data_IF_725740020830
#
_entry.id   IF_725740020830
#
_cell.length_a   1.000
_cell.length_b   1.000
_cell.length_c   1.000
_cell.angle_alpha   90.00
_cell.angle_beta   90.00
_cell.angle_gamma   90.00
#
_symmetry.space_group_name_H-M   'P 1'
#
loop_
_entity.id
_entity.type
_entity.pdbx_description
1 polymer ?
#
# COMPACT_ATOMS: atom_id res chain seq x y z
N UNK A 1 -18.84 -0.01 -21.96
CA UNK A 1 -18.52 0.06 -20.99
C UNK A 1 -17.37 0.78 -20.72
N UNK A 2 -17.32 2.31 -20.08
CA UNK A 2 -16.14 2.98 -20.21
C UNK A 2 -15.30 2.64 -19.92
N UNK A 3 -14.07 2.00 -20.43
CA UNK A 3 -12.53 1.28 -20.02
C UNK A 3 -12.07 3.42 -18.32
N UNK A 4 -11.95 2.21 -17.80
CA UNK A 4 -11.63 3.75 -16.10
C UNK A 4 -10.35 4.19 -16.41
N UNK A 5 -9.65 5.14 -17.18
CA UNK A 5 -8.23 5.30 -17.56
C UNK A 5 -7.55 5.52 -16.24
N UNK A 6 -6.48 4.44 -15.77
CA UNK A 6 -5.70 4.24 -14.44
C UNK A 6 -4.60 6.01 -15.08
N UNK A 7 -4.92 6.99 -13.69
CA UNK A 7 -4.23 7.58 -13.63
C UNK A 7 -2.29 7.51 -13.74
N UNK A 8 -1.92 6.61 -13.30
CA UNK A 8 -0.72 5.47 -13.51
C UNK A 8 -0.83 5.52 -15.00
N UNK A 9 -1.07 4.96 -15.95
CA UNK A 9 -1.08 4.99 -17.30
C UNK A 9 -0.53 6.58 -17.52
N UNK A 10 -0.98 7.65 -17.46
CA UNK A 10 -0.92 9.02 -17.87
C UNK A 10 0.38 9.39 -17.27
N UNK A 11 1.63 8.34 -16.75
CA UNK A 11 2.61 8.93 -16.53
C UNK A 11 3.73 8.00 -17.36
N UNK A 12 5.04 8.97 -17.23
CA UNK A 12 6.06 8.10 -18.11
C UNK A 12 6.30 7.13 -16.92
N UNK A 13 7.65 6.37 -17.74
CA UNK A 13 8.21 4.99 -17.32
C UNK A 13 8.74 5.57 -15.39
N UNK A 14 9.69 6.64 -15.94
CA UNK A 14 10.06 6.68 -14.52
C UNK A 14 9.25 7.56 -13.45
N UNK A 15 8.30 8.08 -13.76
CA UNK A 15 7.58 8.92 -12.70
C UNK A 15 7.23 7.60 -11.64
N UNK A 16 6.28 6.44 -13.10
CA UNK A 16 5.60 5.54 -12.50
C UNK A 16 6.68 4.50 -11.47
N UNK A 17 7.98 4.09 -11.88
CA UNK A 17 9.12 3.67 -10.96
C UNK A 17 9.48 4.17 -9.68
N UNK A 18 9.19 5.60 -10.26
CA UNK A 18 9.39 6.61 -9.00
C UNK A 18 8.70 6.61 -7.32
N UNK A 19 7.47 6.72 -8.16
CA UNK A 19 6.29 6.26 -7.51
C UNK A 19 5.92 5.11 -6.41
N UNK A 20 6.52 3.63 -7.80
CA UNK A 20 6.25 2.77 -6.91
C UNK A 20 7.52 2.52 -5.83
N UNK A 21 8.67 3.44 -5.97
CA UNK A 21 9.64 3.04 -4.84
C UNK A 21 9.82 3.83 -3.68
N UNK A 22 9.20 5.15 -4.21
CA UNK A 22 8.22 5.82 -2.91
C UNK A 22 7.20 5.23 -1.91
N UNK A 23 6.00 4.93 -2.79
CA UNK A 23 5.09 4.34 -1.89
C UNK A 23 5.45 2.90 -1.45
N UNK A 24 6.65 2.32 -1.74
CA UNK A 24 7.13 1.49 -1.11
C UNK A 24 7.93 1.65 0.32
N UNK A 25 8.83 2.37 0.24
CA UNK A 25 9.64 3.23 1.50
C UNK A 25 8.89 3.37 2.48
N UNK A 26 7.98 4.69 1.81
CA UNK A 26 6.87 5.11 2.54
C UNK A 26 6.06 3.74 3.54
N UNK A 27 5.20 3.24 3.03
CA UNK A 27 5.20 1.57 3.51
C UNK A 27 5.93 1.11 4.48
N UNK A 28 7.41 1.37 4.04
CA UNK A 28 8.12 0.15 5.18
C UNK A 28 8.43 1.24 6.16
N UNK A 29 8.13 2.48 6.48
CA UNK A 29 8.83 3.65 7.69
C UNK A 29 7.14 3.35 8.44
N UNK A 30 6.47 3.13 7.14
CA UNK A 30 5.04 2.95 8.00
C UNK A 30 4.44 1.42 9.55
N UNK A 31 5.62 0.25 8.43
CA UNK A 31 5.41 -0.71 9.07
C UNK A 31 6.38 -1.03 10.27
N UNK A 32 7.41 -0.09 10.16
CA UNK A 32 8.45 0.41 11.41
C UNK A 32 7.59 0.99 12.61
N UNK A 33 6.60 1.62 12.59
CA UNK A 33 5.94 1.96 13.57
C UNK A 33 5.03 1.09 14.91
N UNK A 34 5.31 1.69 16.02
CA UNK A 34 4.91 0.86 17.19
C UNK A 34 3.43 0.67 17.09
N UNK A 35 2.82 -0.57 17.60
CA UNK A 35 1.25 -0.88 17.23
C UNK A 35 0.79 -0.10 18.22
N UNK A 36 1.33 0.63 19.30
CA UNK A 36 1.23 1.77 20.17
C UNK A 36 0.80 3.01 20.03
N UNK A 37 1.38 2.76 18.98
CA UNK A 37 0.99 4.48 18.47
C UNK A 37 -0.44 4.84 18.00
N UNK A 38 -1.52 3.71 17.95
CA UNK A 38 -2.55 3.46 17.81
C UNK A 38 -2.58 4.57 16.30
N UNK A 39 -2.40 3.79 14.83
CA UNK A 39 -2.47 3.87 13.83
C UNK A 39 -2.97 2.78 12.98
N UNK A 40 -4.38 3.52 12.34
CA UNK A 40 -5.32 2.85 11.61
C UNK A 40 -5.92 3.17 10.48
N UNK A 41 -6.12 2.05 9.45
CA UNK A 41 -6.39 2.18 8.38
C UNK A 41 -7.15 2.69 7.90
N UNK A 42 -7.34 3.55 6.93
CA UNK A 42 -8.96 4.00 6.74
C UNK A 42 -9.23 4.04 5.24
N UNK A 43 -8.04 3.18 4.15
CA UNK A 43 -9.19 2.90 3.09
C UNK A 43 -9.26 1.18 2.61
N UNK A 44 -9.31 0.50 1.69
CA UNK A 44 -9.89 -1.05 2.36
C UNK A 44 -8.40 -1.82 2.33
N UNK A 45 -9.79 -2.50 2.86
CA UNK A 45 -8.23 -4.03 3.14
C UNK A 45 -7.85 -4.59 2.27
N UNK A 46 -8.33 -4.92 1.06
CA UNK A 46 -7.65 -5.22 -0.16
C UNK A 46 -6.80 -4.26 -0.79
N UNK A 47 -7.08 -2.82 -0.44
CA UNK A 47 -6.01 -2.02 -1.06
C UNK A 47 -4.56 -1.75 0.10
N UNK A 48 -4.98 -2.46 1.19
CA UNK A 48 -3.65 -2.57 2.23
C UNK A 48 -2.76 -3.99 1.70
N UNK A 49 -3.25 -4.91 0.90
CA UNK A 49 -3.05 -6.56 0.51
C UNK A 49 -2.45 -6.21 -0.86
N UNK A 50 -3.03 -5.24 -1.20
CA UNK A 50 -2.04 -4.66 -2.92
C UNK A 50 -0.97 -4.56 -2.65
N UNK A 51 -1.18 -3.19 -1.46
CA UNK A 51 0.07 -2.22 -0.88
C UNK A 51 1.18 -3.26 -0.56
N UNK A 52 0.71 -4.42 0.62
CA UNK A 52 1.86 -5.33 1.27
C UNK A 52 2.21 -6.10 0.44
N UNK A 53 2.04 -6.20 -0.75
CA UNK A 53 1.68 -7.13 -2.10
C UNK A 53 3.53 -6.26 -2.97
N UNK A 54 3.36 -5.11 -3.39
CA UNK A 54 3.91 -3.76 -3.73
C UNK A 54 5.45 -4.34 -2.91
N UNK A 55 5.36 -4.12 -2.04
CA UNK A 55 6.48 -4.13 -0.76
C UNK A 55 7.72 -5.55 -0.61
N UNK A 56 5.87 -6.53 -0.90
CA UNK A 56 6.75 -7.63 -1.21
C UNK A 56 7.63 -8.47 -2.34
N UNK A 57 7.27 -7.77 -3.45
CA UNK A 57 7.91 -7.87 -4.57
C UNK A 57 8.99 -6.71 -4.85
N UNK A 58 9.29 -5.50 -3.97
CA UNK A 58 10.26 -4.48 -3.81
C UNK A 58 11.31 -5.63 -3.33
N UNK A 59 11.09 -6.31 -2.45
CA UNK A 59 12.07 -6.47 -1.89
C UNK A 59 12.81 -5.96 -0.77
N UNK A 60 12.34 -4.39 -0.26
CA UNK A 60 12.87 -3.57 0.60
C UNK A 60 12.49 -3.78 2.19
N UNK A 61 11.76 -4.73 2.14
CA UNK A 61 11.80 -5.20 4.14
C UNK A 61 12.20 -6.20 4.35
N UNK A 62 13.78 -6.09 5.07
CA UNK A 62 14.22 -6.84 5.63
C UNK A 62 14.18 -7.58 6.83
N UNK A 63 14.91 -8.83 7.26
CA UNK A 63 15.62 -9.13 8.03
C UNK A 63 16.55 -8.98 9.05
N UNK A 64 17.37 -8.78 10.06
CA UNK A 64 18.34 -8.63 11.08
C UNK A 64 19.74 -9.10 10.28
N UNK A 65 19.38 -10.58 9.03
CA UNK A 65 20.29 -10.78 8.23
C UNK A 65 20.31 -10.56 7.04
N UNK A 66 19.68 -9.25 6.64
CA UNK A 66 19.26 -8.58 5.55
C UNK A 66 18.76 -9.39 4.30
N UNK A 67 17.66 -10.36 4.94
CA UNK A 67 17.02 -11.62 4.01
C UNK A 67 15.71 -11.00 3.54
N UNK A 68 14.99 -10.29 2.72
CA UNK A 68 13.81 -9.89 2.52
C UNK A 68 12.46 -10.84 3.50
N UNK A 69 11.23 -9.95 3.59
CA UNK A 69 10.29 -10.66 4.11
C UNK A 69 9.53 -11.44 3.47
N UNK A 70 9.26 -12.93 3.55
CA UNK A 70 7.95 -13.38 2.91
C UNK A 70 6.79 -12.66 2.82
N UNK A 71 5.57 -12.39 1.84
CA UNK A 71 4.72 -11.80 1.89
C UNK A 71 3.69 -12.08 3.08
N UNK A 72 3.57 -13.09 3.84
CA UNK A 72 2.74 -13.34 4.95
C UNK A 72 3.11 -12.71 6.49
N UNK A 73 4.42 -12.29 5.95
CA UNK A 73 5.23 -11.31 7.37
C UNK A 73 4.90 -10.45 7.29
N UNK A 74 4.66 -9.95 5.98
CA UNK A 74 4.14 -7.81 5.75
C UNK A 74 3.06 -7.75 6.02
N UNK A 75 2.24 -9.08 5.68
CA UNK A 75 0.38 -8.69 5.94
C UNK A 75 0.46 -8.63 7.55
N UNK A 76 1.14 -9.74 7.86
CA UNK A 76 1.26 -9.70 9.54
C UNK A 76 1.44 -8.59 10.42
N UNK A 77 2.33 -7.89 9.65
CA UNK A 77 3.06 -6.47 10.40
C UNK A 77 2.02 -5.26 10.14
N UNK A 78 1.54 -5.36 8.81
CA UNK A 78 0.76 -4.21 8.46
C UNK A 78 -0.72 -4.22 8.73
N UNK A 79 -0.99 -5.68 9.15
CA UNK A 79 -2.21 -5.34 10.46
C UNK A 79 -2.15 -5.32 11.67
N UNK A 80 -1.24 -5.79 12.47
CA UNK A 80 -1.04 -5.40 14.42
C UNK A 80 -0.42 -3.75 13.44
N UNK A 81 0.08 -3.18 12.65
CA UNK A 81 1.02 -1.91 13.00
C UNK A 81 -0.93 -0.74 12.75
N UNK A 82 -1.48 -1.36 11.71
CA UNK A 82 -2.45 -0.40 11.32
C UNK A 82 -3.85 -0.91 11.72
N UNK A 83 -3.74 -1.47 12.75
CA UNK A 83 -4.71 -2.12 13.41
C UNK A 83 -6.23 -2.95 12.35
N UNK A 84 -5.30 -3.67 11.43
CA UNK A 84 -6.30 -4.17 10.48
C UNK A 84 -6.62 -5.69 11.16
N UNK A 85 -7.80 -6.31 11.18
CA UNK A 85 -7.91 -7.89 11.01
C UNK A 85 -7.67 -8.50 10.08
N UNK A 86 -6.52 -9.66 10.38
CA UNK A 86 -5.63 -9.80 8.78
C UNK A 86 -6.79 -11.12 8.14
N UNK A 87 -6.94 -11.20 7.02
CA UNK A 87 -7.48 -11.79 6.61
C UNK A 87 -7.34 -13.08 6.07
N UNK A 88 -8.25 -13.83 6.09
CA UNK A 88 -7.99 -15.36 6.16
C UNK A 88 -7.19 -15.86 4.52
N UNK A 89 -7.00 -15.06 3.24
CA UNK A 89 -6.14 -15.27 2.20
C UNK A 89 -5.88 -14.20 1.83
N UNK A 90 -4.51 -13.48 2.03
CA UNK A 90 -4.51 -12.43 1.66
C UNK A 90 -3.60 -12.20 0.58
N UNK A 91 -3.05 -13.14 -0.13
CA UNK A 91 -2.28 -13.76 -1.49
C UNK A 91 -3.92 -13.76 -2.34
N UNK A 92 -4.75 -13.94 -2.39
CA UNK A 92 -5.86 -13.98 -3.07
C UNK A 92 -6.72 -12.68 -3.08
N UNK A 93 -6.58 -12.00 -2.13
CA UNK A 93 -6.82 -10.45 -2.18
C UNK A 93 -5.93 -9.56 -3.12
N UNK A 94 -4.58 -9.69 -2.93
CA UNK A 94 -3.77 -9.00 -3.82
C UNK A 94 -3.58 -9.59 -4.86
N UNK A 95 -3.87 -10.51 -5.52
CA UNK A 95 -3.67 -11.41 -6.74
C UNK A 95 -5.13 -10.64 -7.45
N UNK A 96 -6.56 -10.81 -7.01
CA UNK A 96 -7.63 -10.17 -7.17
C UNK A 96 -7.20 -8.54 -7.52
N UNK A 97 -6.72 -7.86 -6.17
CA UNK A 97 -6.73 -6.42 -6.76
C UNK A 97 -5.24 -6.09 -8.17
N UNK A 98 -4.50 -6.91 -8.08
CA UNK A 98 -3.76 -6.55 -9.28
C UNK A 98 -4.48 -6.98 -10.62
N UNK A 99 -5.02 -8.23 -10.62
CA UNK A 99 -6.16 -8.36 -11.60
C UNK A 99 -7.62 -8.35 -12.35
N UNK A 100 -7.66 -6.79 -11.39
CA UNK A 100 -9.42 -6.64 -11.30
C UNK A 100 -9.86 -6.40 -12.84
N UNK A 101 -11.02 -6.48 -13.45
CA UNK A 101 -11.77 -6.07 -14.45
C UNK A 101 -13.05 -5.36 -14.66
N UNK A 102 -12.89 -4.08 -15.04
CA UNK A 102 -14.40 -3.51 -14.91
C UNK A 102 -14.36 -3.09 -13.85
N UNK A 103 -13.75 -2.08 -12.64
CA UNK A 103 -13.95 -1.81 -11.75
C UNK A 103 -14.05 -0.20 -11.69
N UNK A 104 -15.19 0.13 -11.17
CA UNK A 104 -15.33 1.93 -10.62
C UNK A 104 -14.70 2.17 -10.27
N UNK A 105 -13.22 1.90 -9.40
CA UNK A 105 -12.62 2.55 -8.35
C UNK A 105 -11.07 2.24 -9.71
N UNK A 106 -10.35 3.18 -9.30
CA UNK A 106 -9.01 3.65 -9.58
C UNK A 106 -8.16 2.20 -8.99
N UNK A 107 -7.12 2.34 -9.47
CA UNK A 107 -5.72 1.20 -8.79
C UNK A 107 -5.65 1.90 -7.44
N UNK A 108 -5.13 1.24 -6.49
CA UNK A 108 -4.30 1.24 -5.07
C UNK A 108 -2.96 2.68 -5.78
N UNK A 109 -2.59 1.61 -6.62
CA UNK A 109 -1.14 2.62 -7.55
C UNK A 109 -1.56 4.04 -7.96
N UNK A 110 -2.62 3.94 -8.60
CA UNK A 110 -3.28 4.99 -9.27
C UNK A 110 -3.73 6.03 -8.79
N UNK A 111 -4.49 6.12 -7.34
CA UNK A 111 -4.64 7.06 -6.93
C UNK A 111 -3.46 7.42 -5.82
N UNK A 112 -2.33 6.70 -5.48
CA UNK A 112 -1.08 6.94 -5.14
C UNK A 112 -0.70 8.00 -5.98
N UNK A 113 -0.55 7.39 -7.03
CA UNK A 113 0.09 8.17 -7.96
C UNK A 113 -0.31 9.68 -8.05
N UNK A 114 -1.98 9.87 -8.50
CA UNK A 114 -2.77 11.08 -8.51
C UNK A 114 -2.63 11.48 -7.08
N UNK A 115 -2.49 11.70 -5.98
CA UNK A 115 -1.99 12.21 -4.97
C UNK A 115 -0.84 12.56 -4.71
N UNK A 116 0.04 12.05 -5.59
CA UNK A 116 1.70 12.00 -5.34
C UNK A 116 1.78 13.48 -6.92
N UNK A 117 1.30 13.27 -8.21
CA UNK A 117 1.76 13.74 -8.96
C UNK A 117 1.14 14.80 -9.26
N UNK A 118 -0.43 14.88 -9.36
CA UNK A 118 -1.16 16.03 -9.41
C UNK A 118 -1.67 16.67 -8.23
N UNK A 119 -1.70 16.65 -6.71
CA UNK A 119 -2.03 17.25 -5.70
C UNK A 119 -1.18 17.11 -5.18
N UNK A 120 0.21 16.82 -5.28
CA UNK A 120 1.35 17.47 -4.86
C UNK A 120 1.97 16.88 -3.17
N UNK A 121 1.11 16.15 -2.86
CA UNK A 121 1.04 15.61 -1.31
C UNK A 121 2.57 14.33 -1.39
N UNK A 122 3.26 15.02 -0.78
CA UNK A 122 4.70 14.47 -0.37
C UNK A 122 4.75 12.83 -0.03
N UNK A 123 3.67 12.55 1.06
CA UNK A 123 3.77 11.07 1.47
C UNK A 123 2.01 10.79 1.36
N UNK A 124 1.57 10.17 0.38
CA UNK A 124 0.17 10.14 0.13
C UNK A 124 -0.52 8.84 1.47
N UNK A 125 0.11 8.17 1.64
CA UNK A 125 -0.12 6.89 2.63
C UNK A 125 -0.59 7.51 3.99
N UNK A 126 0.64 8.89 4.39
CA UNK A 126 -0.62 9.56 5.47
C UNK A 126 -1.58 10.06 6.03
N UNK A 127 -2.45 10.42 4.69
CA UNK A 127 -3.67 10.52 4.34
C UNK A 127 -4.23 9.45 4.76
N UNK A 128 -4.04 8.05 4.55
CA UNK A 128 -4.89 6.97 4.60
C UNK A 128 -4.83 6.41 5.76
N UNK A 129 -4.38 6.73 7.18
CA UNK A 129 -3.97 6.21 8.48
C UNK A 129 -4.16 7.87 9.41
N UNK A 130 -5.35 6.98 9.97
CA UNK A 130 -6.12 7.84 11.14
C UNK A 130 -5.02 7.72 12.78
N UNK A 131 -4.51 8.28 13.33
CA UNK A 131 -4.53 8.39 14.53
C UNK A 131 -4.98 8.28 15.56
N UNK A 132 -5.59 7.55 16.05
CA UNK A 132 -7.07 8.05 17.38
C UNK A 132 -6.01 8.22 18.53
N UNK A 133 -5.61 9.16 19.43
CA UNK A 133 -5.86 9.91 20.93
C UNK A 133 -6.33 8.74 21.61
N UNK A 134 -5.91 8.23 22.91
CA UNK A 134 -6.64 8.12 23.62
C UNK A 134 -7.38 8.95 24.42
N UNK A 135 -8.34 9.51 23.90
CA UNK A 135 -9.05 10.67 25.33
C UNK A 135 -8.99 10.09 27.10
#
# INVERSE_FOLDING_TARGET
MRHTTEYSDTLTREQRQRAMELMASQFCELLGRSPRENLYWQESVTDLMDLSHEVYLSERLVDSHGRPYGFRRIVELACQVLHVVTPCNPYSMAFNARNRKGVRQTSFFSRYCWLMFKSHTPNPLRQMVKRMNEE
#
